data_IF_155021639723
#
_entry.id   IF_155021639723
#
_cell.length_a   1.000
_cell.length_b   1.000
_cell.length_c   1.000
_cell.angle_alpha   90.00
_cell.angle_beta   90.00
_cell.angle_gamma   90.00
#
_symmetry.space_group_name_H-M   'P 1'
#
loop_
_entity.id
_entity.type
_entity.pdbx_description
1 polymer ?
#
# COMPACT_ATOMS: atom_id res chain seq x y z
N UNK A 1 -11.55 -12.34 -8.78
CA UNK A 1 -11.18 -11.09 -8.41
C UNK A 1 -11.18 -11.39 -7.09
N UNK A 2 -9.36 -11.62 -6.56
CA UNK A 2 -9.43 -11.54 -5.16
C UNK A 2 -9.55 -10.57 -4.37
N UNK A 3 -10.60 -9.84 -3.58
CA UNK A 3 -10.33 -8.85 -2.68
C UNK A 3 -9.49 -8.98 -1.50
N UNK A 4 -8.73 -7.98 -1.80
CA UNK A 4 -7.43 -8.11 -0.35
C UNK A 4 -8.05 -7.93 0.63
N UNK A 5 -8.50 -8.51 1.58
CA UNK A 5 -9.31 -8.25 2.95
C UNK A 5 -8.18 -7.97 3.69
N UNK A 6 -7.57 -6.68 2.97
CA UNK A 6 -6.41 -6.33 4.03
C UNK A 6 -6.94 -4.47 4.84
N UNK A 7 -6.19 -4.63 5.77
CA UNK A 7 -6.71 -3.08 6.68
C UNK A 7 -5.66 -2.54 6.52
N UNK A 8 -5.70 -1.74 6.90
CA UNK A 8 -4.90 -0.51 7.22
C UNK A 8 -4.12 -1.14 8.62
N UNK A 9 -2.25 -0.99 8.64
CA UNK A 9 -2.04 -1.72 10.04
C UNK A 9 -2.13 0.06 10.62
N UNK A 10 -2.24 1.11 10.74
CA UNK A 10 -2.25 1.88 11.79
C UNK A 10 -3.75 2.37 12.34
N UNK A 11 -5.00 2.58 11.33
CA UNK A 11 -6.29 2.76 11.43
C UNK A 11 -7.43 1.71 11.52
N UNK A 12 -6.96 0.47 11.28
CA UNK A 12 -7.60 -0.71 11.00
C UNK A 12 -8.46 -0.52 9.80
N UNK A 13 -9.04 0.20 9.25
CA UNK A 13 -10.10 0.37 8.19
C UNK A 13 -9.57 -0.12 6.73
N UNK A 14 -11.00 -0.44 6.27
CA UNK A 14 -10.87 -1.44 4.63
C UNK A 14 -10.65 0.00 3.85
N UNK A 15 -10.83 0.70 4.27
CA UNK A 15 -10.94 1.90 2.90
C UNK A 15 -9.33 2.43 2.33
N UNK A 16 -8.57 1.24 1.80
CA UNK A 16 -7.42 1.22 0.88
C UNK A 16 -7.71 1.22 -0.46
N UNK A 17 -6.92 2.17 -1.25
CA UNK A 17 -6.85 2.11 -2.53
C UNK A 17 -4.99 1.24 -2.42
N UNK A 18 -5.05 0.46 -3.31
CA UNK A 18 -4.24 -0.71 -3.85
C UNK A 18 -3.56 -0.45 -5.22
N UNK A 19 -2.26 -0.19 -4.93
CA UNK A 19 -1.27 -0.21 -6.37
C UNK A 19 -0.74 -1.55 -6.33
N UNK A 20 -0.60 -2.54 -7.66
CA UNK A 20 -0.01 -3.52 -8.06
C UNK A 20 1.50 -2.66 -8.96
N UNK A 21 2.43 -3.57 -8.67
CA UNK A 21 3.61 -2.86 -10.13
C UNK A 21 4.20 -4.22 -9.76
N UNK A 22 5.29 -4.51 -10.53
CA UNK A 22 6.70 -5.39 -10.88
C UNK A 22 8.07 -4.35 -10.25
N UNK A 23 8.00 -4.93 -9.10
CA UNK A 23 9.41 -4.58 -8.31
C UNK A 23 10.62 -4.86 -9.15
N UNK A 24 11.57 -3.66 -8.64
CA UNK A 24 12.66 -4.14 -9.23
C UNK A 24 13.39 -5.23 -9.25
N UNK A 25 13.27 -6.37 -8.66
CA UNK A 25 13.57 -7.65 -8.86
C UNK A 25 12.77 -8.37 -9.66
N UNK A 26 11.85 -8.06 -10.42
CA UNK A 26 11.12 -8.65 -11.20
C UNK A 26 9.54 -9.00 -10.93
N UNK A 27 9.73 -9.23 -9.21
CA UNK A 27 8.18 -9.84 -8.79
C UNK A 27 7.31 -9.09 -8.51
N UNK A 28 5.89 -9.70 -9.02
CA UNK A 28 4.75 -8.79 -8.58
C UNK A 28 4.37 -8.50 -7.29
N UNK A 29 4.67 -7.12 -6.89
CA UNK A 29 4.26 -6.64 -5.51
C UNK A 29 3.21 -5.37 -5.43
N UNK A 30 2.57 -5.97 -4.51
CA UNK A 30 1.18 -4.41 -4.22
C UNK A 30 1.31 -3.36 -2.86
N UNK A 31 1.22 -2.33 -3.05
CA UNK A 31 1.08 -1.25 -1.57
C UNK A 31 -0.15 -1.23 -1.57
N UNK A 32 -0.53 -0.54 -0.54
CA UNK A 32 -2.03 -0.01 -0.05
C UNK A 32 -1.22 1.27 0.45
N UNK A 33 -2.64 2.45 -0.02
CA UNK A 33 -2.66 3.63 0.10
C UNK A 33 -3.90 3.52 1.37
N UNK A 34 -4.04 3.98 2.87
CA UNK A 34 -5.28 4.33 3.61
C UNK A 34 -5.76 5.19 2.94
N UNK A 35 -7.21 5.45 2.50
CA UNK A 35 -7.91 6.46 2.46
C UNK A 35 -8.32 7.50 3.56
N UNK A 36 -8.43 6.84 4.50
CA UNK A 36 -8.59 7.30 5.84
C UNK A 36 -7.69 7.90 6.99
N UNK A 37 -6.21 7.50 6.77
CA UNK A 37 -5.07 8.22 7.49
C UNK A 37 -4.32 8.84 6.82
N UNK A 38 -4.07 8.59 5.30
CA UNK A 38 -3.33 8.54 4.38
C UNK A 38 -1.74 8.04 4.70
N UNK A 39 -2.03 6.44 4.99
CA UNK A 39 -1.01 5.54 5.25
C UNK A 39 -0.71 4.32 4.24
N UNK A 40 0.53 4.71 3.47
CA UNK A 40 0.94 4.18 2.76
C UNK A 40 1.96 2.95 3.35
N UNK A 41 1.39 1.70 2.64
CA UNK A 41 2.05 0.16 3.17
C UNK A 41 2.41 -0.95 2.11
N UNK A 42 3.39 -1.43 2.42
CA UNK A 42 3.62 -2.76 1.55
C UNK A 42 2.12 -3.85 1.99
N UNK A 43 1.82 -4.79 0.95
CA UNK A 43 1.03 -5.32 1.16
C UNK A 43 1.73 -6.73 1.62
N UNK A 44 3.10 -7.03 1.71
CA UNK A 44 3.52 -8.34 1.89
C UNK A 44 4.23 -8.50 3.28
N UNK A 45 5.24 -7.09 3.87
CA UNK A 45 5.61 -6.72 4.59
C UNK A 45 5.07 -5.81 5.62
N UNK A 46 4.39 -4.76 5.73
CA UNK A 46 3.64 -3.67 6.01
C UNK A 46 3.98 -3.17 6.39
N UNK A 47 5.62 -2.83 5.88
CA UNK A 47 6.34 -1.70 5.90
C UNK A 47 5.92 -0.33 5.13
N UNK A 48 5.71 0.79 6.04
CA UNK A 48 5.19 1.90 6.26
C UNK A 48 5.76 3.52 5.54
N UNK A 49 5.62 3.93 4.10
CA UNK A 49 6.56 4.53 3.28
C UNK A 49 5.66 5.97 3.75
N UNK A 50 6.66 6.94 4.04
CA UNK A 50 6.25 8.48 3.81
C UNK A 50 6.36 8.91 2.27
N UNK A 51 7.20 8.21 1.72
CA UNK A 51 7.21 9.02 0.10
C UNK A 51 7.18 7.05 -0.68
N UNK A 52 7.07 7.49 -1.54
CA UNK A 52 7.19 5.88 -2.54
C UNK A 52 7.17 6.25 -4.36
N UNK A 53 8.42 5.74 -4.76
CA UNK A 53 8.83 6.20 -5.74
C UNK A 53 8.14 5.85 -7.24
N UNK A 54 7.53 4.38 -7.06
CA UNK A 54 6.91 3.21 -7.34
C UNK A 54 5.48 4.05 -7.61
N UNK A 55 4.62 4.31 -6.09
CA UNK A 55 3.71 4.59 -6.39
C UNK A 55 3.11 6.24 -6.53
N UNK A 56 4.59 6.55 -6.63
CA UNK A 56 4.64 8.93 -6.68
C UNK A 56 3.76 8.81 -5.40
N UNK A 57 3.78 8.40 -4.57
CA UNK A 57 2.88 8.53 -3.09
C UNK A 57 3.81 9.28 -2.38
N UNK A 58 3.67 10.72 -1.77
CA UNK A 58 3.89 11.97 -0.84
C UNK A 58 3.16 11.97 0.19
N UNK A 59 3.76 11.24 1.53
CA UNK A 59 2.56 11.87 3.00
C UNK A 59 2.96 13.43 2.67
N UNK A 60 2.01 14.26 3.00
CA UNK A 60 1.59 15.55 2.51
C UNK A 60 1.39 16.09 3.97
#
# INVERSE_FOLDING_TARGET
>A
MALCGCRCIKCKNQHLESFRFVAGDGIDDMHHTCLSCNTHFSHVDGETYNTCQTCHYIQS
#
